data_IF_574602742512
#
_entry.id   IF_574602742512
#
_cell.length_a   1.000
_cell.length_b   1.000
_cell.length_c   1.000
_cell.angle_alpha   90.00
_cell.angle_beta   90.00
_cell.angle_gamma   90.00
#
_symmetry.space_group_name_H-M   'P 1'
#
loop_
_entity.id
_entity.type
_entity.pdbx_description
1 polymer ?
#
# COMPACT_ATOMS: atom_id res chain seq x y z
N UNK A 1 -2.19 6.24 -31.22
CA UNK A 1 -3.16 5.46 -30.46
C UNK A 1 -2.51 4.92 -29.57
N UNK A 2 -2.57 5.08 -28.22
CA UNK A 2 -1.72 4.55 -26.87
C UNK A 2 -2.44 3.20 -27.18
N UNK A 3 -1.40 2.34 -26.12
CA UNK A 3 -1.60 0.68 -25.31
C UNK A 3 -3.08 0.99 -24.71
N UNK A 4 -3.40 1.86 -24.52
CA UNK A 4 -4.97 2.08 -23.41
C UNK A 4 -5.96 2.26 -24.21
N UNK A 5 -5.78 3.31 -25.27
CA UNK A 5 -6.92 3.52 -25.93
C UNK A 5 -7.96 2.38 -26.67
N UNK A 6 -6.85 1.13 -26.78
CA UNK A 6 -7.90 -0.04 -26.98
C UNK A 6 -8.73 -1.03 -25.77
N UNK A 7 -8.09 -0.79 -24.51
CA UNK A 7 -8.59 -1.36 -23.59
C UNK A 7 -10.03 -0.72 -22.92
N UNK A 8 -10.09 1.13 -23.25
CA UNK A 8 -10.73 2.08 -22.31
C UNK A 8 -11.42 2.94 -22.96
N UNK A 9 -12.18 2.74 -24.39
CA UNK A 9 -12.84 3.50 -24.92
C UNK A 9 -14.48 3.71 -24.19
N UNK A 10 -14.62 3.49 -22.56
CA UNK A 10 -15.49 4.11 -22.30
C UNK A 10 -15.37 5.97 -21.30
N UNK A 11 -14.24 6.37 -21.26
CA UNK A 11 -14.10 7.39 -20.78
C UNK A 11 -13.02 8.02 -20.86
N UNK A 12 -12.69 9.62 -21.56
CA UNK A 12 -11.49 10.53 -21.45
C UNK A 12 -10.30 10.43 -20.58
N UNK A 13 -9.34 10.17 -21.28
CA UNK A 13 -8.01 10.23 -20.76
C UNK A 13 -8.04 11.40 -19.88
N UNK A 14 -8.11 12.05 -19.81
CA UNK A 14 -8.31 13.54 -18.84
C UNK A 14 -8.63 13.34 -17.62
N UNK A 15 -10.11 12.40 -17.82
CA UNK A 15 -10.98 12.88 -16.29
C UNK A 15 -10.24 11.06 -15.95
N UNK A 16 -10.08 10.29 -16.41
CA UNK A 16 -8.83 9.06 -16.13
C UNK A 16 -8.08 9.30 -15.08
N UNK A 17 -7.51 10.24 -15.36
CA UNK A 17 -5.91 11.04 -15.06
C UNK A 17 -6.52 11.63 -13.40
N UNK A 18 -7.81 12.06 -13.70
CA UNK A 18 -7.99 13.23 -12.72
C UNK A 18 -8.75 12.19 -11.39
N UNK A 19 -9.07 11.00 -11.68
CA UNK A 19 -9.86 9.99 -10.81
C UNK A 19 -8.78 9.30 -10.32
N UNK A 20 -7.83 8.92 -11.05
CA UNK A 20 -6.68 8.17 -10.32
C UNK A 20 -5.87 8.91 -9.43
N UNK A 21 -5.91 10.51 -9.52
CA UNK A 21 -5.08 11.53 -8.57
C UNK A 21 -5.80 11.18 -7.19
N UNK A 22 -7.19 11.62 -7.67
CA UNK A 22 -8.17 11.42 -6.09
C UNK A 22 -7.98 9.79 -5.41
N UNK A 23 -8.28 8.79 -6.17
CA UNK A 23 -8.30 7.59 -5.40
C UNK A 23 -6.84 7.42 -4.86
N UNK A 24 -6.09 7.42 -5.24
CA UNK A 24 -4.43 7.50 -4.83
C UNK A 24 -4.15 8.32 -3.61
N UNK A 25 -4.59 9.64 -3.67
CA UNK A 25 -4.89 10.60 -2.23
C UNK A 25 -5.21 9.17 -0.95
N UNK A 26 -6.43 9.30 -1.39
CA UNK A 26 -7.27 8.43 -0.53
C UNK A 26 -6.76 7.20 -0.23
N UNK A 27 -6.56 6.21 -1.32
CA UNK A 27 -5.14 4.94 -0.26
C UNK A 27 -4.60 5.26 0.12
N UNK A 28 -3.65 6.43 -0.28
CA UNK A 28 -1.91 6.68 0.28
C UNK A 28 -2.59 6.93 1.84
N UNK A 29 -3.82 7.84 2.14
CA UNK A 29 -3.89 8.21 3.30
C UNK A 29 -4.28 6.79 4.08
N UNK A 30 -5.34 6.03 3.96
CA UNK A 30 -5.53 4.86 4.34
C UNK A 30 -3.80 3.80 4.62
N UNK A 31 -3.39 3.58 3.69
CA UNK A 31 -2.22 3.44 3.88
C UNK A 31 -1.73 4.31 5.06
N UNK A 32 -1.70 5.25 4.89
CA UNK A 32 -0.44 5.98 6.23
C UNK A 32 -1.16 5.47 7.39
N UNK A 33 -2.90 5.47 7.78
CA UNK A 33 -3.43 5.21 8.83
C UNK A 33 -3.44 3.88 9.34
N UNK A 34 -3.08 2.97 8.40
CA UNK A 34 -3.46 1.58 9.03
C UNK A 34 -2.20 0.63 8.72
N UNK A 35 -1.24 1.14 8.11
CA UNK A 35 0.01 0.53 8.34
C UNK A 35 0.83 1.20 9.79
N UNK A 36 0.36 1.59 10.39
CA UNK A 36 1.44 2.17 11.46
C UNK A 36 0.86 1.44 13.06
N UNK A 37 0.35 0.20 12.74
CA UNK A 37 0.12 -0.48 13.74
C UNK A 37 0.51 -1.84 13.84
N UNK A 38 1.32 -2.17 13.05
CA UNK A 38 1.81 -3.81 12.69
C UNK A 38 2.51 -4.28 14.11
N UNK A 39 1.93 -4.57 15.39
CA UNK A 39 2.76 -4.70 16.94
C UNK A 39 3.42 -6.28 16.50
N UNK A 40 4.39 -6.56 16.94
CA UNK A 40 5.12 -7.29 17.01
C UNK A 40 5.24 -8.16 18.50
N UNK A 41 5.27 -9.43 18.39
CA UNK A 41 5.56 -9.86 19.87
C UNK A 41 7.20 -10.92 20.10
N UNK A 42 7.58 -10.35 21.24
CA UNK A 42 9.19 -10.86 21.53
C UNK A 42 9.69 -12.02 21.57
N UNK A 43 8.30 -12.81 22.47
CA UNK A 43 9.12 -14.39 22.45
C UNK A 43 8.44 -15.40 21.44
N UNK A 44 8.08 -15.41 20.52
CA UNK A 44 7.87 -16.24 19.40
C UNK A 44 7.93 -16.93 18.11
N UNK A 45 9.70 -15.35 17.91
CA UNK A 45 10.26 -15.34 16.78
C UNK A 45 11.56 -16.27 16.73
N UNK A 46 11.48 -17.00 18.09
CA UNK A 46 12.91 -17.85 18.47
C UNK A 46 12.02 -19.74 18.26
N UNK A 47 10.64 -19.45 18.50
CA UNK A 47 9.84 -20.87 18.96
C UNK A 47 8.91 -21.24 17.96
N UNK A 48 8.51 -20.26 16.94
CA UNK A 48 7.41 -20.33 15.97
C UNK A 48 8.06 -21.14 14.66
N UNK A 49 9.46 -20.76 14.67
CA UNK A 49 9.81 -21.44 13.28
C UNK A 49 9.86 -23.30 12.98
N UNK A 50 9.73 -23.81 14.43
CA UNK A 50 9.71 -25.20 14.84
C UNK A 50 7.99 -25.47 15.36
N UNK A 51 7.36 -24.93 15.44
CA UNK A 51 6.11 -25.35 16.18
C UNK A 51 4.97 -24.81 15.11
N UNK A 52 4.40 -26.25 14.53
CA UNK A 52 2.96 -26.65 14.34
C UNK A 52 1.45 -25.72 14.25
N UNK A 53 0.74 -25.37 13.22
CA UNK A 53 0.01 -24.39 13.17
C UNK A 53 -0.68 -24.72 13.89
N UNK A 54 -1.26 -24.24 15.14
CA UNK A 54 -2.50 -24.47 16.08
C UNK A 54 -3.84 -24.03 15.29
N UNK A 55 -3.87 -24.74 14.90
CA UNK A 55 -5.91 -24.72 14.41
C UNK A 55 -6.63 -24.67 15.69
N UNK A 56 -7.23 -23.57 15.82
CA UNK A 56 -8.26 -23.72 16.95
C UNK A 56 -9.44 -24.33 16.48
N UNK A 57 -9.52 -25.19 16.62
CA UNK A 57 -10.87 -26.46 16.69
C UNK A 57 -11.02 -27.07 17.50
N UNK A 58 -11.53 -26.43 18.62
CA UNK A 58 -11.69 -26.91 20.18
C UNK A 58 -12.44 -26.30 21.39
N UNK A 59 -13.53 -26.92 22.33
CA UNK A 59 -14.37 -26.12 22.97
C UNK A 59 -13.36 -25.55 23.70
N UNK A 60 -12.25 -25.37 24.21
CA UNK A 60 -11.18 -24.72 25.09
C UNK A 60 -11.58 -23.26 24.66
N UNK A 61 -12.47 -22.64 25.29
CA UNK A 61 -12.44 -21.01 25.50
C UNK A 61 -10.71 -20.71 26.13
N UNK A 62 -10.13 -20.36 24.95
CA UNK A 62 -9.58 -19.46 26.00
C UNK A 62 -9.86 -18.77 26.19
N UNK A 63 -9.36 -18.60 27.78
CA UNK A 63 -10.01 -16.58 28.22
C UNK A 63 -9.88 -16.17 27.62
N UNK A 64 -10.73 -15.09 27.00
CA UNK A 64 -10.57 -13.61 26.69
C UNK A 64 -9.53 -12.81 27.49
N UNK A 65 -9.20 -13.12 28.69
CA UNK A 65 -7.95 -12.31 28.98
C UNK A 65 -6.44 -12.63 28.03
N UNK A 66 -6.86 -14.10 27.74
CA UNK A 66 -5.12 -15.10 26.67
C UNK A 66 -5.37 -13.51 24.94
N UNK A 67 -6.43 -14.03 25.14
CA UNK A 67 -6.47 -13.60 23.83
C UNK A 67 -6.56 -11.80 23.82
N UNK A 68 -6.56 -10.95 24.87
CA UNK A 68 -6.38 -9.36 25.40
C UNK A 68 -4.88 -9.85 25.40
N UNK A 69 -4.00 -10.46 26.70
CA UNK A 69 -2.68 -10.40 26.55
C UNK A 69 -2.15 -10.48 25.26
N UNK A 70 -2.63 -11.33 24.22
CA UNK A 70 -2.09 -11.58 23.22
C UNK A 70 -2.33 -10.47 22.06
N UNK A 71 -2.83 -9.57 22.34
CA UNK A 71 -3.03 -8.24 21.47
C UNK A 71 -2.36 -7.08 22.36
N UNK A 72 -1.94 -7.27 23.50
CA UNK A 72 -2.09 -5.57 24.53
C UNK A 72 -0.89 -6.03 25.33
N UNK A 73 -0.37 -7.48 25.71
CA UNK A 73 0.39 -7.83 26.37
C UNK A 73 2.27 -6.53 26.67
N UNK A 74 2.98 -6.68 27.55
CA UNK A 74 4.23 -6.11 27.90
C UNK A 74 5.15 -7.11 26.59
N UNK A 75 4.99 -7.91 25.87
CA UNK A 75 5.48 -8.25 24.83
C UNK A 75 5.51 -7.78 23.15
N UNK A 76 4.92 -6.78 22.91
CA UNK A 76 5.04 -5.80 22.14
C UNK A 76 5.71 -5.03 21.82
N UNK A 77 7.06 -5.40 20.78
CA UNK A 77 8.17 -4.39 20.76
C UNK A 77 8.14 -3.83 19.62
N UNK A 78 8.53 -2.66 18.92
CA UNK A 78 8.85 -2.20 17.49
C UNK A 78 9.95 -2.10 17.43
N UNK A 79 10.91 -3.54 16.76
CA UNK A 79 12.31 -3.99 16.14
C UNK A 79 12.54 -2.52 15.49
N UNK A 80 13.54 -2.12 15.81
CA UNK A 80 14.17 -0.97 14.92
C UNK A 80 14.06 -1.21 13.46
N UNK A 81 14.23 -1.92 12.60
CA UNK A 81 14.00 -2.27 11.57
C UNK A 81 12.95 -2.01 10.99
N UNK A 82 11.70 -2.56 11.67
CA UNK A 82 10.61 -2.20 11.63
C UNK A 82 9.80 -0.90 11.39
N UNK A 83 10.20 0.00 12.70
CA UNK A 83 10.35 0.99 12.33
C UNK A 83 10.66 2.31 11.67
N UNK A 84 11.77 1.83 11.32
CA UNK A 84 12.57 2.42 10.51
C UNK A 84 12.10 2.14 8.79
N UNK A 85 11.51 1.07 8.57
CA UNK A 85 10.53 0.58 7.15
C UNK A 85 9.25 1.38 7.00
N UNK A 86 9.24 1.58 8.65
CA UNK A 86 7.59 2.36 8.54
C UNK A 86 7.92 3.85 8.49
N UNK A 87 8.96 4.48 9.14
CA UNK A 87 9.04 6.02 8.84
C UNK A 87 9.41 6.40 7.23
N UNK A 88 9.84 5.03 6.53
CA UNK A 88 10.47 5.27 5.20
C UNK A 88 9.41 5.30 4.21
N UNK A 89 8.33 4.35 4.64
CA UNK A 89 6.96 4.04 4.09
C UNK A 89 6.02 5.17 3.73
N UNK A 90 6.15 6.17 5.26
CA UNK A 90 5.37 7.02 5.53
C UNK A 90 5.99 8.20 4.57
N UNK A 91 7.47 8.66 4.79
CA UNK A 91 7.79 9.61 3.55
C UNK A 91 7.65 9.18 1.81
N UNK A 92 7.58 7.94 1.92
CA UNK A 92 7.57 7.90 0.39
C UNK A 92 5.58 8.40 0.65
N UNK A 93 4.30 7.60 0.76
CA UNK A 93 3.47 8.27 0.88
C UNK A 93 3.10 9.35 1.18
N UNK A 94 3.69 10.15 1.76
CA UNK A 94 3.86 11.98 1.85
C UNK A 94 4.06 12.40 0.79
N UNK A 95 5.34 11.81 -0.19
CA UNK A 95 5.88 12.50 -1.50
C UNK A 95 4.61 11.60 -2.27
N UNK A 96 4.00 10.89 -2.49
CA UNK A 96 3.14 10.29 -3.70
C UNK A 96 1.87 11.41 -3.23
N UNK A 97 0.97 11.50 -2.25
CA UNK A 97 0.33 12.40 -2.01
C UNK A 97 0.76 13.68 -2.69
N UNK A 98 2.37 14.77 -2.94
CA UNK A 98 2.41 15.80 -3.38
C UNK A 98 1.95 15.40 -4.73
N UNK A 99 3.11 14.26 -5.10
CA UNK A 99 2.82 13.81 -6.83
C UNK A 99 1.67 13.70 -7.12
N UNK A 100 0.28 13.07 -6.43
CA UNK A 100 -0.94 13.03 -6.90
C UNK A 100 -1.65 13.92 -7.15
N UNK A 101 -1.57 15.18 -5.93
CA UNK A 101 -1.77 16.98 -6.46
C UNK A 101 -0.92 17.22 -7.19
N UNK A 102 -0.04 17.04 -7.82
CA UNK A 102 0.94 17.47 -9.19
C UNK A 102 -0.37 16.80 -10.37
N UNK A 103 -0.65 15.63 -10.34
CA UNK A 103 -1.03 15.19 -11.62
C UNK A 103 -2.63 15.68 -11.94
N UNK A 104 -3.41 16.35 -11.03
CA UNK A 104 -4.85 16.90 -10.35
C UNK A 104 -4.51 18.34 -11.21
N UNK A 105 -3.13 19.09 -10.80
CA UNK A 105 -2.64 20.32 -11.15
C UNK A 105 -2.44 20.17 -12.71
N UNK A 106 -1.63 19.18 -13.20
CA UNK A 106 -1.25 18.60 -15.09
C UNK A 106 -2.47 18.67 -15.50
N UNK A 107 -3.57 17.77 -15.01
CA UNK A 107 -4.90 17.81 -15.88
C UNK A 107 -5.65 19.27 -15.99
N UNK A 108 -5.71 19.79 -14.91
CA UNK A 108 -6.36 21.39 -15.06
C UNK A 108 -5.11 22.31 -15.56
N UNK A 109 -3.99 22.43 -15.71
CA UNK A 109 -3.35 23.44 -16.21
C UNK A 109 -2.65 22.90 -18.00
N UNK A 110 -2.93 21.61 -18.15
CA UNK A 110 -2.49 20.74 -19.03
C UNK A 110 -1.40 20.82 -19.48
N UNK A 111 -0.47 21.16 -18.38
CA UNK A 111 1.07 20.74 -17.82
C UNK A 111 0.98 19.35 -17.66
N UNK A 112 1.19 19.12 -19.00
CA UNK A 112 1.80 17.42 -18.82
C UNK A 112 3.03 16.80 -18.13
N UNK A 113 4.04 18.35 -18.01
CA UNK A 113 5.45 17.88 -17.13
C UNK A 113 5.24 17.23 -15.78
N UNK A 114 4.16 17.95 -14.73
CA UNK A 114 3.97 17.89 -14.12
C UNK A 114 3.34 16.63 -13.27
N UNK A 115 3.27 15.56 -14.46
CA UNK A 115 3.12 14.08 -13.87
C UNK A 115 4.19 13.09 -13.73
N UNK A 116 5.14 14.09 -14.60
CA UNK A 116 6.32 12.94 -14.13
C UNK A 116 6.97 12.83 -12.82
N UNK A 117 6.10 13.45 -11.42
CA UNK A 117 6.58 12.85 -10.29
C UNK A 117 5.72 12.14 -9.53
N UNK A 118 4.69 11.77 -10.32
CA UNK A 118 3.53 10.59 -9.67
C UNK A 118 4.47 9.22 -10.68
N UNK A 119 4.82 9.45 -11.78
CA UNK A 119 5.39 7.96 -12.60
C UNK A 119 6.41 7.72 -12.01
N UNK A 120 7.08 8.41 -11.17
CA UNK A 120 8.24 8.07 -10.41
C UNK A 120 8.10 7.59 -8.98
N UNK A 121 7.14 8.67 -8.30
CA UNK A 121 6.75 7.78 -7.31
C UNK A 121 5.53 6.65 -6.84
N UNK A 122 4.95 6.65 -7.91
CA UNK A 122 3.92 5.08 -7.78
C UNK A 122 4.88 4.43 -8.27
N UNK A 123 6.03 4.27 -9.13
CA UNK A 123 7.17 2.98 -9.18
C UNK A 123 7.96 2.58 -7.62
N UNK A 124 8.03 3.57 -7.47
CA UNK A 124 8.76 3.37 -6.00
C UNK A 124 7.84 3.08 -4.82
N UNK A 125 6.30 3.50 -5.17
CA UNK A 125 5.73 2.95 -3.76
C UNK A 125 5.48 1.28 -4.08
N UNK A 126 4.83 1.09 -5.10
CA UNK A 126 4.74 -0.22 -5.77
C UNK A 126 5.65 -1.23 -5.35
N UNK A 127 6.81 -0.88 -5.13
CA UNK A 127 8.36 -1.83 -5.02
C UNK A 127 8.16 -1.14 -3.40
N UNK A 128 7.94 -0.68 -2.48
CA UNK A 128 8.16 -0.20 -1.18
C UNK A 128 6.66 -1.36 -0.67
N UNK A 129 5.32 -1.11 -1.17
CA UNK A 129 4.61 -1.73 -0.05
C UNK A 129 4.31 -3.20 -0.74
N UNK A 130 4.74 -3.39 -1.90
CA UNK A 130 5.31 -4.83 -2.52
C UNK A 130 6.70 -6.11 -1.15
N UNK A 131 7.58 -5.04 -0.63
CA UNK A 131 8.53 -5.15 0.16
C UNK A 131 7.86 -5.65 1.74
N UNK A 132 7.03 -4.74 1.84
CA UNK A 132 6.24 -4.64 3.16
C UNK A 132 4.99 -5.60 3.45
N UNK A 133 4.26 -6.03 2.17
CA UNK A 133 3.60 -7.40 1.98
C UNK A 133 4.06 -8.52 1.84
N UNK A 134 5.17 -8.28 1.71
CA UNK A 134 6.21 -10.11 1.96
C UNK A 134 6.80 -10.05 2.79
N UNK A 135 7.23 -8.85 4.31
CA UNK A 135 8.03 -8.96 5.49
C UNK A 135 6.30 -9.22 5.96
N UNK A 136 5.02 -8.57 5.83
CA UNK A 136 4.40 -9.17 6.63
C UNK A 136 3.39 -10.61 6.27
N UNK A 137 3.34 -11.03 5.13
CA UNK A 137 3.35 -12.46 5.03
C UNK A 137 4.39 -13.39 5.80
N UNK A 138 5.75 -12.98 5.61
CA UNK A 138 7.02 -13.95 5.99
C UNK A 138 6.86 -13.65 7.97
N UNK A 139 6.23 -12.62 8.44
CA UNK A 139 6.44 -12.63 9.75
C UNK A 139 5.21 -12.36 10.74
N UNK A 140 4.13 -12.16 10.66
CA UNK A 140 2.91 -11.20 10.69
C UNK A 140 1.66 -12.14 10.65
N UNK A 141 1.34 -12.37 12.05
CA UNK A 141 0.43 -13.83 12.04
C UNK A 141 -1.24 -12.96 12.38
N UNK A 142 -1.29 -11.91 12.31
CA UNK A 142 -2.85 -11.21 12.29
C UNK A 142 -2.65 -9.48 12.16
N UNK A 143 -3.09 -9.50 10.36
CA UNK A 143 -3.33 -8.45 9.91
C UNK A 143 -3.68 -7.85 8.48
N UNK A 144 -5.26 -8.85 8.91
CA UNK A 144 -5.99 -8.98 7.38
C UNK A 144 -6.42 -7.54 6.77
N UNK A 145 -6.83 -6.51 7.40
CA UNK A 145 -6.79 -5.59 7.25
C UNK A 145 -5.80 -4.75 6.51
N UNK A 146 -4.50 -5.06 7.00
CA UNK A 146 -3.00 -4.29 6.12
C UNK A 146 -3.13 -5.08 5.01
N UNK A 147 -3.29 -6.29 4.80
CA UNK A 147 -3.53 -7.37 3.68
C UNK A 147 -4.05 -6.98 2.62
N UNK A 148 -5.62 -6.76 2.87
CA UNK A 148 -6.52 -5.86 2.07
C UNK A 148 -6.09 -4.68 1.51
N UNK A 149 -5.47 -3.53 2.24
CA UNK A 149 -5.36 -2.13 2.10
C UNK A 149 -4.01 -2.20 1.14
N UNK A 150 -3.31 -3.14 1.29
CA UNK A 150 -1.95 -3.33 0.28
C UNK A 150 -2.12 -4.15 -0.95
N UNK A 151 -2.81 -5.19 -0.62
CA UNK A 151 -3.54 -5.44 -2.11
C UNK A 151 -4.18 -4.67 -2.65
N UNK A 152 -5.35 -4.19 -2.16
CA UNK A 152 -6.11 -3.07 -2.65
C UNK A 152 -5.19 -1.76 -3.41
N UNK A 153 -4.23 -1.41 -2.90
CA UNK A 153 -3.22 -0.61 -3.30
C UNK A 153 -2.48 -1.04 -4.73
N UNK A 154 -1.70 -2.55 -4.44
CA UNK A 154 -0.84 -3.02 -5.73
C UNK A 154 -1.79 -3.20 -6.70
N UNK A 155 -3.09 -3.82 -6.87
CA UNK A 155 -4.04 -4.08 -7.78
C UNK A 155 -4.33 -3.05 -9.02
N UNK A 156 -4.16 -2.25 -8.48
CA UNK A 156 -4.92 -1.17 -9.49
C UNK A 156 -3.30 -0.16 -10.37
N UNK A 157 -2.81 -0.05 -9.45
CA UNK A 157 -1.30 0.09 -9.59
C UNK A 157 -0.69 0.38 -10.97
N UNK A 158 -0.78 -0.92 -11.08
CA UNK A 158 -0.19 -1.05 -12.55
C UNK A 158 -1.24 -0.45 -13.80
N UNK A 159 -2.58 -0.18 -13.58
CA UNK A 159 -3.26 0.33 -14.41
C UNK A 159 -3.37 1.79 -14.56
N UNK A 160 -3.23 2.27 -13.14
CA UNK A 160 -3.19 3.91 -12.50
C UNK A 160 -1.79 4.65 -13.49
N UNK A 161 -0.32 3.62 -12.92
CA UNK A 161 0.81 4.32 -13.98
C UNK A 161 0.60 4.04 -15.42
N UNK A 162 -0.22 3.10 -16.11
CA UNK A 162 -0.34 2.98 -17.54
C UNK A 162 -1.05 4.39 -18.37
N UNK A 163 -2.03 4.56 -17.24
CA UNK A 163 -3.44 5.77 -17.64
C UNK A 163 -2.42 7.29 -17.77
N UNK A 164 -1.57 7.23 -16.43
CA UNK A 164 -0.70 8.31 -16.41
C UNK A 164 0.51 8.46 -17.00
N UNK A 165 1.07 7.28 -17.89
CA UNK A 165 1.75 7.58 -18.90
C UNK A 165 1.40 7.60 -20.06
N UNK A 166 0.35 7.33 -20.33
CA UNK A 166 -0.27 7.84 -22.28
C UNK A 166 -0.75 9.12 -21.68
N UNK A 167 -1.17 9.88 -21.03
CA UNK A 167 -1.36 11.23 -20.33
C UNK A 167 -0.08 11.92 -20.53
N UNK A 168 1.30 11.38 -19.86
CA UNK A 168 2.28 11.74 -19.99
C UNK A 168 3.28 12.19 -21.67
N UNK A 169 3.19 10.84 -22.06
CA UNK A 169 3.51 11.22 -23.85
C UNK A 169 2.91 9.90 -24.26
N UNK A 170 1.86 11.07 -24.57
CA UNK A 170 0.69 10.36 -25.92
C UNK A 170 1.46 9.53 -26.69
N UNK A 171 1.13 8.34 -27.42
CA UNK A 171 1.84 8.06 -28.35
C UNK A 171 1.61 8.68 -29.24
N UNK A 172 2.25 8.97 -30.36
CA UNK A 172 2.23 9.49 -31.93
C UNK A 172 1.63 8.46 -32.77
N UNK A 173 0.17 9.31 -33.24
CA UNK A 173 0.04 8.36 -34.62
C UNK A 173 -0.25 9.94 -35.38
#
# INVERSE_FOLDING_TARGET
MGVVDKFLYFFELKYGVLIVGFVDIILSILCGCYLPWIRRKVDEDFWILTKAPYTIHGQSLAKRSQLYDFYVGDDFYFNRFGYSMYIFCLIVLVLHIGASILIIVSVLSEEKTMAAPYVATALMRFVVLLLILIWIVTKSFDCTTTFWLIGLSLFPATYFWLTVVSWYSPSTS
#
